data_IF_892682771026
#
_entry.id   IF_892682771026
#
_cell.length_a   1.000
_cell.length_b   1.000
_cell.length_c   1.000
_cell.angle_alpha   90.00
_cell.angle_beta   90.00
_cell.angle_gamma   90.00
#
_symmetry.space_group_name_H-M   'P 1'
#
loop_
_entity.id
_entity.type
_entity.pdbx_description
1 polymer ?
#
# COMPACT_ATOMS: atom_id res chain seq x y z
N UNK A 1 -3.82 -8.39 12.40
CA UNK A 1 -5.41 -7.53 12.25
C UNK A 1 -4.56 -6.72 11.72
N UNK A 2 -5.14 -5.73 10.43
CA UNK A 2 -4.67 -4.47 9.96
C UNK A 2 -5.30 -3.67 10.87
N UNK A 3 -4.42 -2.73 11.59
CA UNK A 3 -4.97 -1.35 12.29
C UNK A 3 -5.59 -0.44 11.34
N UNK A 4 -6.54 -0.07 11.96
CA UNK A 4 -7.42 0.99 11.62
C UNK A 4 -6.74 2.78 11.62
N UNK A 5 -5.76 3.05 11.49
CA UNK A 5 -5.06 4.11 11.35
C UNK A 5 -5.30 4.89 10.42
N UNK A 6 -5.47 6.41 10.71
CA UNK A 6 -5.46 7.24 9.21
C UNK A 6 -4.69 7.42 8.47
N UNK A 7 -4.90 7.91 7.20
CA UNK A 7 -3.66 7.89 6.26
C UNK A 7 -3.00 9.13 6.71
N UNK A 8 -1.36 9.95 6.85
CA UNK A 8 -1.07 10.93 7.17
C UNK A 8 -1.48 11.47 6.57
N UNK A 9 -1.55 13.62 6.78
CA UNK A 9 -1.47 14.24 5.81
C UNK A 9 -0.07 14.82 5.15
N UNK A 10 0.13 14.66 3.85
CA UNK A 10 0.88 14.98 2.99
C UNK A 10 0.85 16.19 2.63
N UNK A 11 1.85 17.16 2.26
CA UNK A 11 2.46 17.91 1.94
C UNK A 11 2.03 18.82 0.49
N UNK A 12 1.82 19.88 -0.03
CA UNK A 12 1.43 19.64 -1.74
C UNK A 12 2.61 19.68 -2.00
N UNK A 13 3.99 20.18 -1.39
CA UNK A 13 5.34 19.78 -1.33
C UNK A 13 5.84 18.60 -1.28
N UNK A 14 6.35 17.34 -1.66
CA UNK A 14 6.48 16.38 -1.30
C UNK A 14 8.16 16.33 -0.79
N UNK A 15 8.23 15.92 0.75
CA UNK A 15 9.67 16.22 1.29
C UNK A 15 9.72 15.06 2.26
N UNK A 16 11.07 14.77 2.37
CA UNK A 16 11.51 13.73 3.36
C UNK A 16 10.69 13.64 4.77
N UNK A 17 9.88 14.52 5.26
CA UNK A 17 9.16 13.92 6.24
C UNK A 17 7.95 13.75 6.08
N UNK A 18 7.22 13.94 4.69
CA UNK A 18 6.66 13.10 4.21
C UNK A 18 6.93 11.47 4.10
N UNK A 19 7.76 11.33 3.19
CA UNK A 19 8.40 9.76 3.14
C UNK A 19 8.41 9.11 4.71
N UNK A 20 8.47 9.98 6.11
CA UNK A 20 9.16 9.21 7.04
C UNK A 20 7.52 9.18 7.72
N UNK A 21 6.44 10.04 7.74
CA UNK A 21 4.86 10.05 7.67
C UNK A 21 4.43 8.57 7.14
N UNK A 22 4.63 8.81 5.76
CA UNK A 22 3.73 7.07 5.29
C UNK A 22 5.00 5.99 5.71
N UNK A 23 6.10 6.03 6.04
CA UNK A 23 7.42 4.98 6.34
C UNK A 23 5.78 4.40 7.92
N UNK A 24 6.02 5.65 8.68
CA UNK A 24 5.54 5.26 10.17
C UNK A 24 4.00 4.78 9.78
N UNK A 25 3.35 5.29 9.14
CA UNK A 25 1.71 5.01 9.09
C UNK A 25 1.59 3.60 8.44
N UNK A 26 2.53 3.24 7.76
CA UNK A 26 2.67 1.29 7.35
C UNK A 26 3.13 0.23 8.22
N UNK A 27 3.98 1.23 8.84
CA UNK A 27 4.57 -0.05 10.44
C UNK A 27 3.53 0.03 11.41
N UNK A 28 2.50 1.10 11.63
CA UNK A 28 1.41 1.35 12.67
C UNK A 28 0.32 0.51 11.65
N UNK A 29 -0.17 0.65 10.77
CA UNK A 29 -1.00 -0.04 10.16
C UNK A 29 -0.90 -1.43 10.50
N UNK A 30 0.57 -1.84 9.62
CA UNK A 30 0.83 -3.63 9.73
C UNK A 30 1.25 -4.22 10.88
N UNK A 31 1.68 -3.29 11.89
CA UNK A 31 2.24 -4.27 12.96
C UNK A 31 2.13 -5.67 13.38
N UNK A 32 0.71 -5.41 13.52
CA UNK A 32 0.26 -7.11 13.89
C UNK A 32 -0.20 -7.34 12.94
N UNK A 33 -0.50 -7.06 11.46
CA UNK A 33 -1.04 -8.18 10.56
C UNK A 33 -0.10 -9.37 10.37
N UNK A 34 -0.99 -10.72 9.95
CA UNK A 34 -0.17 -11.72 9.52
C UNK A 34 0.27 -11.23 8.16
N UNK A 35 1.29 -12.47 7.65
CA UNK A 35 1.49 -12.35 6.40
C UNK A 35 0.37 -12.50 5.21
N UNK A 36 -0.56 -12.96 5.60
CA UNK A 36 -1.91 -13.32 4.64
C UNK A 36 -2.54 -11.38 4.50
N UNK A 37 -2.89 -11.21 5.72
CA UNK A 37 -3.49 -9.90 5.51
C UNK A 37 -2.73 -8.77 5.16
N UNK A 38 -1.16 -8.95 5.04
CA UNK A 38 -0.51 -8.21 4.34
C UNK A 38 -0.38 -8.07 3.04
N UNK A 39 -0.31 -9.34 2.67
CA UNK A 39 -0.90 -9.68 1.24
C UNK A 39 -2.02 -8.95 0.81
N UNK A 40 -3.41 -9.25 1.25
CA UNK A 40 -4.33 -8.68 0.97
C UNK A 40 -4.58 -7.16 0.98
N UNK A 41 -3.49 -6.55 1.65
CA UNK A 41 -3.32 -5.13 1.86
C UNK A 41 -2.79 -4.87 0.72
N UNK A 42 -1.42 -5.25 -0.02
CA UNK A 42 -0.70 -4.69 -1.12
C UNK A 42 -1.54 -5.08 -2.52
N UNK A 43 -2.57 -6.20 -2.12
CA UNK A 43 -3.21 -6.54 -3.37
C UNK A 43 -4.36 -5.54 -3.44
N UNK A 44 -5.01 -5.02 -2.30
CA UNK A 44 -6.09 -3.73 -2.67
C UNK A 44 -5.56 -2.60 -2.98
N UNK A 45 -4.18 -2.41 -3.18
CA UNK A 45 -3.42 -0.76 -3.48
C UNK A 45 -3.25 -1.09 -4.75
N UNK A 46 -2.44 -2.69 -5.23
CA UNK A 46 -2.40 -2.41 -6.41
C UNK A 46 -3.50 -2.32 -7.63
N UNK A 47 -4.24 -3.02 -7.05
CA UNK A 47 -5.75 -3.12 -7.60
C UNK A 47 -6.23 -1.72 -8.21
N UNK A 48 -6.18 -0.86 -7.01
CA UNK A 48 -6.26 0.76 -7.33
C UNK A 48 -5.45 1.21 -7.97
N UNK A 49 -4.19 1.09 -7.77
CA UNK A 49 -3.13 1.67 -8.62
C UNK A 49 -3.18 1.41 -10.23
N UNK A 50 -3.35 0.06 -10.88
CA UNK A 50 -3.88 -0.40 -11.80
C UNK A 50 -5.47 -0.35 -12.05
N UNK A 51 -6.09 0.22 -11.70
CA UNK A 51 -7.72 0.42 -12.05
C UNK A 51 -7.60 1.62 -13.25
N UNK A 52 -8.16 0.56 -14.29
CA UNK A 52 -8.17 1.36 -15.58
C UNK A 52 -6.92 1.62 -16.51
N UNK A 53 -6.22 0.76 -15.82
CA UNK A 53 -4.60 0.63 -16.51
C UNK A 53 -4.63 -0.76 -17.04
N UNK A 54 -3.32 -1.41 -18.14
CA UNK A 54 -3.07 -2.76 -18.60
C UNK A 54 -2.52 -3.03 -17.10
N UNK A 55 -2.49 -4.07 -16.78
CA UNK A 55 -1.72 -4.55 -15.94
C UNK A 55 -0.40 -4.98 -16.73
N UNK A 56 0.94 -4.81 -15.87
CA UNK A 56 2.50 -5.49 -16.24
C UNK A 56 2.08 -6.63 -16.49
N UNK A 57 2.67 -7.59 -17.70
CA UNK A 57 2.87 -8.93 -18.05
C UNK A 57 2.86 -9.65 -16.94
N UNK A 58 4.16 -9.06 -16.22
CA UNK A 58 4.49 -10.01 -15.07
C UNK A 58 3.97 -10.28 -14.06
N UNK A 59 2.44 -9.43 -13.95
CA UNK A 59 1.51 -9.77 -12.63
C UNK A 59 0.17 -10.08 -13.04
N UNK A 60 0.19 -10.83 -14.05
CA UNK A 60 -1.12 -10.87 -15.08
C UNK A 60 -1.63 -12.33 -14.89
N UNK A 61 -2.66 -12.70 -14.21
CA UNK A 61 -3.27 -13.88 -14.12
C UNK A 61 -3.12 -14.81 -15.44
N UNK A 62 -2.49 -16.12 -15.62
CA UNK A 62 -2.77 -16.76 -16.24
C UNK A 62 -1.25 -16.66 -17.36
N UNK A 63 -0.25 -16.18 -17.64
CA UNK A 63 0.57 -15.38 -18.63
C UNK A 63 2.19 -15.52 -17.55
N UNK A 64 2.34 -16.84 -16.97
CA UNK A 64 4.04 -17.42 -16.11
C UNK A 64 4.30 -18.52 -17.15
#
# INVERSE_FOLDING_TARGET
MINNIPKPNIGNTFTVEDIRKIRDWHYEVLKDATREERKEFYNKGAAHFYEGRPLPKTIRPGET
#
